data_IF_931880140860
#
_entry.id   IF_931880140860
#
_cell.length_a   1.000
_cell.length_b   1.000
_cell.length_c   1.000
_cell.angle_alpha   90.00
_cell.angle_beta   90.00
_cell.angle_gamma   90.00
#
_symmetry.space_group_name_H-M   'P 1'
#
loop_
_entity.id
_entity.type
_entity.pdbx_description
1 polymer ?
#
# COMPACT_ATOMS: atom_id res chain seq x y z
N UNK A 1 37.26 39.36 55.70
CA UNK A 1 35.81 41.02 55.42
C UNK A 1 34.75 40.27 54.72
N UNK A 2 33.82 40.42 55.59
CA UNK A 2 33.04 41.70 55.11
C UNK A 2 32.38 42.06 53.90
N UNK A 3 31.33 42.28 53.79
CA UNK A 3 29.89 42.48 54.51
C UNK A 3 28.78 42.53 53.09
N UNK A 4 27.56 41.87 52.80
CA UNK A 4 26.69 42.26 53.24
C UNK A 4 26.14 44.03 53.29
N UNK A 5 25.09 44.48 52.10
CA UNK A 5 23.95 45.88 52.35
C UNK A 5 22.80 45.68 51.67
N UNK A 6 21.76 44.97 52.00
CA UNK A 6 21.00 45.46 52.67
C UNK A 6 19.66 46.69 51.96
N UNK A 7 18.78 46.56 52.35
CA UNK A 7 17.34 47.72 52.08
C UNK A 7 16.73 47.24 51.38
N UNK A 8 15.47 46.47 51.52
CA UNK A 8 14.34 47.01 52.92
C UNK A 8 12.96 48.41 52.07
N UNK A 9 11.89 47.67 51.78
CA UNK A 9 10.81 48.43 51.84
C UNK A 9 10.58 49.70 52.07
N UNK A 10 9.73 50.61 51.15
CA UNK A 10 8.45 50.99 51.70
C UNK A 10 7.24 50.68 50.90
N UNK A 11 6.02 50.43 51.45
CA UNK A 11 4.89 51.50 51.49
C UNK A 11 4.04 51.44 50.82
N UNK A 12 2.58 50.50 50.76
CA UNK A 12 1.55 50.80 51.20
C UNK A 12 0.81 52.30 51.22
N UNK A 13 -0.14 52.32 49.95
CA UNK A 13 -1.26 53.26 50.10
C UNK A 13 -2.46 52.58 49.07
N UNK A 14 -3.53 52.01 49.48
CA UNK A 14 -4.13 52.64 49.56
C UNK A 14 -5.09 53.17 48.64
N UNK A 15 -6.42 51.94 47.98
CA UNK A 15 -7.60 52.29 47.45
C UNK A 15 -8.49 51.07 47.18
N UNK A 16 -10.01 51.13 46.94
CA UNK A 16 -10.99 50.82 47.59
C UNK A 16 -11.54 49.54 47.20
N UNK A 17 -12.54 49.29 48.07
CA UNK A 17 -13.32 47.72 48.03
C UNK A 17 -14.50 47.97 46.94
N UNK A 18 -14.52 46.43 46.15
CA UNK A 18 -15.78 46.25 45.90
C UNK A 18 -16.30 45.09 46.30
N UNK A 19 -17.71 45.73 46.55
CA UNK A 19 -18.62 44.97 47.13
C UNK A 19 -19.11 44.18 46.34
N UNK A 20 -19.36 42.61 47.55
CA UNK A 20 -20.41 41.18 47.18
C UNK A 20 -21.90 42.14 46.87
N UNK A 21 -21.91 42.88 45.50
CA UNK A 21 -23.65 42.59 45.40
C UNK A 21 -24.70 41.03 45.48
N UNK A 22 -25.12 41.04 46.05
CA UNK A 22 -26.30 39.49 46.20
C UNK A 22 -27.23 40.29 45.25
N UNK A 23 -27.27 39.53 43.91
CA UNK A 23 -28.56 39.90 42.94
C UNK A 23 -29.59 38.59 43.54
N UNK A 24 -30.68 39.22 43.80
CA UNK A 24 -31.63 38.37 44.05
C UNK A 24 -32.78 38.10 42.43
N UNK A 25 -32.94 36.67 42.07
CA UNK A 25 -34.16 36.53 41.28
C UNK A 25 -35.30 36.37 41.74
N UNK A 26 -36.72 36.54 41.71
CA UNK A 26 -37.82 36.94 42.14
C UNK A 26 -38.23 35.27 41.67
N UNK A 27 -38.71 34.81 42.51
CA UNK A 27 -39.68 33.40 41.49
C UNK A 27 -41.12 34.09 41.83
N UNK A 28 -41.77 33.73 40.75
CA UNK A 28 -43.22 34.19 40.47
C UNK A 28 -43.77 32.62 41.25
N UNK A 29 -44.47 33.35 42.20
CA UNK A 29 -45.41 32.07 42.56
C UNK A 29 -46.87 31.81 41.59
N UNK A 30 -46.98 30.68 41.22
CA UNK A 30 -48.17 30.06 40.93
C UNK A 30 -49.03 28.75 41.83
N UNK A 31 -49.85 29.55 41.93
CA UNK A 31 -50.63 29.01 43.44
C UNK A 31 -51.65 27.68 43.19
N UNK A 32 -51.06 27.02 43.86
CA UNK A 32 -51.86 25.32 43.69
C UNK A 32 -51.99 25.12 45.04
N UNK A 33 -53.93 25.01 45.35
CA UNK A 33 -54.33 24.55 46.28
C UNK A 33 -53.79 23.11 47.44
N UNK A 34 -53.52 23.20 48.38
CA UNK A 34 -53.45 22.26 49.44
C UNK A 34 -54.24 21.17 49.21
N UNK A 35 -54.15 19.80 48.57
CA UNK A 35 -54.83 18.51 48.83
C UNK A 35 -54.91 17.73 49.80
N UNK A 36 -55.71 17.77 50.38
CA UNK A 36 -56.36 17.06 51.94
C UNK A 36 -55.93 15.15 51.48
N UNK A 37 -54.96 14.74 52.52
CA UNK A 37 -54.71 13.30 52.42
C UNK A 37 -56.04 12.96 52.95
N UNK A 38 -56.70 12.21 51.77
CA UNK A 38 -57.88 11.46 52.48
C UNK A 38 -57.10 10.41 53.48
N UNK A 39 -58.05 9.26 53.98
CA UNK A 39 -57.65 8.11 54.67
C UNK A 39 -56.91 6.90 53.86
N UNK A 40 -55.80 6.76 54.58
CA UNK A 40 -55.00 5.61 54.13
C UNK A 40 -55.93 4.26 53.89
N UNK A 41 -56.23 3.82 52.41
CA UNK A 41 -56.24 2.33 52.40
C UNK A 41 -55.41 1.38 53.28
N UNK A 42 -55.52 0.46 53.76
CA UNK A 42 -54.47 -0.65 54.01
C UNK A 42 -53.96 -1.46 53.12
N UNK A 43 -52.57 -1.41 53.10
CA UNK A 43 -51.85 -2.53 52.22
C UNK A 43 -52.63 -3.37 52.03
N UNK A 44 -52.44 -3.83 51.04
CA UNK A 44 -53.01 -4.80 49.71
C UNK A 44 -51.95 -5.91 50.35
N UNK A 45 -51.93 -6.93 51.18
CA UNK A 45 -51.03 -8.35 50.91
C UNK A 45 -49.73 -8.41 49.38
N UNK A 46 -48.93 -8.34 49.86
CA UNK A 46 -47.76 -8.88 48.71
C UNK A 46 -48.24 -10.15 48.21
N UNK A 47 -48.59 -10.64 47.19
CA UNK A 47 -48.56 -11.76 45.90
C UNK A 47 -47.39 -12.38 46.39
N UNK A 48 -46.76 -13.16 46.54
CA UNK A 48 -45.74 -14.14 46.47
C UNK A 48 -45.67 -13.90 45.27
N UNK A 49 -43.88 -13.60 44.72
CA UNK A 49 -43.73 -13.38 43.45
C UNK A 49 -43.29 -14.74 43.30
N UNK A 50 -43.79 -15.37 42.34
CA UNK A 50 -43.57 -17.21 41.67
C UNK A 50 -41.81 -16.82 41.70
N UNK A 51 -41.19 -18.20 42.19
CA UNK A 51 -40.14 -18.33 42.13
C UNK A 51 -39.95 -17.58 40.67
N UNK A 52 -38.52 -17.73 40.12
CA UNK A 52 -38.03 -17.19 38.74
C UNK A 52 -38.15 -18.66 38.07
N UNK A 53 -38.88 -18.56 37.78
CA UNK A 53 -38.90 -20.51 36.29
C UNK A 53 -37.64 -20.50 36.10
N UNK A 54 -37.21 -22.02 36.03
CA UNK A 54 -36.35 -22.80 35.57
C UNK A 54 -35.83 -22.46 34.32
N UNK A 55 -34.57 -21.56 34.33
CA UNK A 55 -33.56 -21.00 33.27
C UNK A 55 -33.87 -22.17 31.96
N UNK A 56 -34.43 -22.25 31.07
CA UNK A 56 -34.12 -23.46 30.03
C UNK A 56 -32.67 -23.50 29.50
N UNK A 57 -32.69 -24.55 29.74
CA UNK A 57 -31.01 -25.16 29.19
C UNK A 57 -30.78 -24.33 28.39
N UNK A 58 -29.46 -23.87 28.46
CA UNK A 58 -28.49 -22.60 27.66
C UNK A 58 -27.33 -22.81 27.54
N UNK A 59 -26.74 -22.60 26.35
CA UNK A 59 -24.91 -22.61 26.32
C UNK A 59 -24.86 -21.17 27.37
N UNK A 60 -23.63 -20.76 27.76
CA UNK A 60 -22.75 -19.94 28.43
C UNK A 60 -21.33 -19.64 27.99
N UNK A 61 -20.55 -18.86 27.21
CA UNK A 61 -19.31 -18.97 26.83
C UNK A 61 -18.74 -18.40 27.86
N UNK A 62 -17.64 -18.68 28.49
CA UNK A 62 -17.07 -18.16 28.88
C UNK A 62 -15.28 -18.26 28.58
N UNK A 63 -14.69 -16.63 28.17
CA UNK A 63 -12.88 -16.72 28.78
C UNK A 63 -12.37 -15.96 29.93
N UNK A 64 -11.53 -16.89 30.06
CA UNK A 64 -10.46 -16.33 31.30
C UNK A 64 -9.86 -15.41 31.34
N UNK A 65 -9.75 -14.86 29.90
CA UNK A 65 -8.97 -13.69 29.24
C UNK A 65 -9.09 -13.06 28.08
N UNK A 66 -10.25 -12.16 28.09
CA UNK A 66 -10.37 -11.73 26.43
C UNK A 66 -9.18 -10.99 25.89
N UNK A 67 -8.57 -10.19 26.82
CA UNK A 67 -7.06 -9.39 26.09
C UNK A 67 -6.11 -10.44 26.69
N UNK A 68 -5.13 -10.48 25.25
CA UNK A 68 -4.21 -10.87 25.74
C UNK A 68 -2.50 -9.87 25.23
N UNK A 69 -2.15 -9.53 26.16
CA UNK A 69 -0.60 -8.32 25.67
C UNK A 69 0.82 -8.80 25.48
N UNK A 70 1.14 -8.95 24.81
CA UNK A 70 2.46 -9.17 24.35
C UNK A 70 3.52 -8.82 24.68
N UNK A 71 3.01 -7.52 25.61
CA UNK A 71 4.04 -6.50 26.02
C UNK A 71 5.23 -5.81 25.12
N UNK A 72 6.15 -5.74 25.27
CA UNK A 72 7.67 -5.04 23.94
C UNK A 72 7.86 -6.07 23.09
N UNK A 73 7.67 -6.09 21.86
CA UNK A 73 8.04 -6.82 21.07
C UNK A 73 8.84 -6.58 19.90
N UNK A 74 9.16 -6.67 19.03
CA UNK A 74 10.07 -6.71 18.01
C UNK A 74 9.25 -6.42 16.29
N UNK A 75 9.64 -5.49 15.87
CA UNK A 75 8.53 -5.70 15.09
C UNK A 75 9.56 -7.02 13.47
N UNK A 76 8.08 -7.54 13.27
CA UNK A 76 8.31 -8.03 11.96
C UNK A 76 8.48 -9.68 12.78
N UNK A 77 8.37 -9.75 14.26
CA UNK A 77 7.57 -11.18 14.81
C UNK A 77 6.42 -11.59 14.55
N UNK A 78 6.22 -12.86 14.53
CA UNK A 78 4.89 -13.76 14.35
C UNK A 78 4.45 -14.42 15.67
N UNK A 79 3.38 -13.59 16.25
CA UNK A 79 2.65 -13.57 17.23
C UNK A 79 1.70 -14.53 17.30
N UNK A 80 2.11 -15.73 18.54
CA UNK A 80 1.03 -16.43 18.11
C UNK A 80 0.29 -16.55 20.03
N UNK A 81 -1.13 -16.80 20.53
CA UNK A 81 -2.02 -17.35 21.34
C UNK A 81 -3.09 -18.14 20.94
N UNK A 82 -3.38 -18.59 21.96
CA UNK A 82 -4.34 -19.87 22.14
C UNK A 82 -5.63 -19.18 23.45
N UNK A 83 -6.11 -18.74 23.16
CA UNK A 83 -7.59 -18.23 23.66
C UNK A 83 -8.57 -19.54 23.75
N UNK A 84 -7.87 -19.21 25.76
CA UNK A 84 -9.33 -20.74 26.13
C UNK A 84 -10.55 -20.12 26.43
N UNK A 85 -11.74 -20.80 26.52
CA UNK A 85 -12.99 -20.73 25.83
C UNK A 85 -13.41 -21.74 27.28
N UNK A 86 -14.68 -21.91 27.84
CA UNK A 86 -15.18 -22.57 29.01
C UNK A 86 -16.72 -22.79 28.49
N UNK A 87 -17.68 -23.51 28.19
CA UNK A 87 -18.91 -23.58 28.39
C UNK A 87 -19.50 -23.57 29.53
N UNK A 88 -19.88 -22.56 30.38
CA UNK A 88 -20.56 -22.54 31.93
C UNK A 88 -21.84 -22.72 32.17
N UNK A 89 -22.44 -23.19 30.49
CA UNK A 89 -23.77 -23.33 30.27
C UNK A 89 -24.40 -24.71 30.64
N UNK A 90 -25.53 -25.12 30.59
CA UNK A 90 -26.48 -26.32 30.39
C UNK A 90 -26.67 -26.91 29.58
N UNK A 91 -26.41 -25.94 28.16
CA UNK A 91 -26.33 -27.01 26.97
C UNK A 91 -25.37 -26.78 26.00
N UNK A 92 -25.04 -27.34 24.84
CA UNK A 92 -23.74 -27.51 23.96
C UNK A 92 -23.78 -26.34 23.86
N UNK A 93 -22.45 -25.52 23.79
CA UNK A 93 -21.98 -24.13 22.88
C UNK A 93 -21.28 -24.54 21.83
N UNK A 94 -22.12 -24.04 20.94
CA UNK A 94 -21.67 -23.95 19.00
C UNK A 94 -21.00 -22.61 18.56
N UNK A 95 -19.64 -22.72 18.06
CA UNK A 95 -19.12 -21.63 17.18
C UNK A 95 -19.24 -21.12 16.16
N UNK A 96 -20.02 -20.74 15.42
CA UNK A 96 -20.37 -20.84 14.21
C UNK A 96 -19.31 -19.99 13.05
N UNK A 97 -18.64 -19.11 13.36
CA UNK A 97 -17.73 -18.37 13.21
C UNK A 97 -16.54 -17.66 14.15
N UNK A 98 -15.66 -17.41 13.53
CA UNK A 98 -14.31 -16.22 13.90
C UNK A 98 -13.85 -15.63 12.72
N UNK A 99 -14.03 -14.17 13.15
CA UNK A 99 -12.98 -13.46 12.03
C UNK A 99 -12.55 -12.76 12.98
N UNK A 100 -11.50 -12.17 12.15
CA UNK A 100 -9.84 -10.84 12.33
C UNK A 100 -10.70 -9.42 11.48
N UNK A 101 -10.46 -8.77 12.45
CA UNK A 101 -10.50 -7.22 12.14
C UNK A 101 -9.68 -6.57 10.57
N UNK A 102 -8.20 -7.82 10.45
CA UNK A 102 -7.59 -7.32 9.60
C UNK A 102 -6.96 -8.49 9.06
N UNK A 103 -6.34 -8.55 7.94
CA UNK A 103 -5.50 -9.99 6.96
C UNK A 103 -4.39 -10.17 7.65
N UNK A 104 -3.76 -9.31 9.10
CA UNK A 104 -2.53 -9.31 9.33
C UNK A 104 -2.91 -10.24 10.84
N UNK A 105 -4.00 -10.49 11.27
CA UNK A 105 -4.48 -11.40 12.09
C UNK A 105 -5.27 -12.74 11.93
N UNK A 106 -5.06 -14.11 12.02
CA UNK A 106 -5.38 -14.86 11.25
C UNK A 106 -5.82 -15.92 12.85
N UNK A 107 -7.01 -16.43 12.57
CA UNK A 107 -7.63 -17.45 13.85
C UNK A 107 -7.57 -18.26 12.98
N UNK A 108 -6.51 -19.80 13.58
CA UNK A 108 -6.29 -21.04 13.25
C UNK A 108 -7.81 -22.03 13.56
N UNK A 109 -7.66 -23.28 13.27
CA UNK A 109 -8.25 -23.94 13.74
C UNK A 109 -9.19 -23.61 15.03
N UNK A 110 -10.14 -24.01 15.46
CA UNK A 110 -10.97 -23.82 16.67
C UNK A 110 -11.63 -24.89 16.92
N UNK A 111 -12.06 -25.07 18.30
CA UNK A 111 -12.83 -25.78 18.77
C UNK A 111 -14.43 -25.49 18.48
N UNK A 112 -15.19 -25.86 17.32
CA UNK A 112 -16.60 -25.47 17.12
C UNK A 112 -17.46 -25.88 18.03
N UNK A 113 -17.37 -26.95 19.07
CA UNK A 113 -18.56 -27.18 19.63
C UNK A 113 -18.02 -27.51 20.97
N UNK A 114 -18.75 -27.22 21.93
CA UNK A 114 -18.17 -26.94 23.19
C UNK A 114 -19.25 -28.04 24.04
N UNK A 115 -19.02 -29.19 25.17
CA UNK A 115 -20.11 -29.77 25.76
C UNK A 115 -20.33 -28.71 27.67
N UNK A 116 -21.33 -29.20 28.06
CA UNK A 116 -21.07 -28.21 29.22
C UNK A 116 -20.22 -28.66 30.42
N UNK A 117 -19.62 -27.48 31.07
CA UNK A 117 -18.11 -27.69 31.78
C UNK A 117 -17.23 -28.06 31.10
N UNK A 118 -16.67 -28.16 29.97
CA UNK A 118 -15.82 -28.42 28.85
C UNK A 118 -14.84 -27.31 28.51
N UNK A 119 -14.06 -27.39 27.91
CA UNK A 119 -12.98 -26.34 27.67
C UNK A 119 -12.56 -26.50 26.03
N UNK A 120 -12.99 -24.72 24.99
CA UNK A 120 -12.35 -24.92 24.02
C UNK A 120 -11.16 -23.88 23.71
N UNK A 121 -10.41 -24.09 22.62
CA UNK A 121 -9.49 -23.43 21.99
C UNK A 121 -9.68 -23.16 20.96
N UNK A 122 -9.15 -21.28 20.75
CA UNK A 122 -8.87 -20.52 20.09
C UNK A 122 -7.45 -19.97 19.31
N UNK A 123 -6.73 -20.78 18.52
CA UNK A 123 -5.35 -20.44 18.28
C UNK A 123 -5.36 -18.88 17.32
N UNK A 124 -4.92 -17.82 17.65
CA UNK A 124 -4.59 -16.89 17.05
C UNK A 124 -3.46 -16.33 16.67
N UNK A 125 -2.85 -16.21 15.70
CA UNK A 125 -1.73 -15.25 14.98
C UNK A 125 -2.00 -14.13 14.46
N UNK A 126 -0.96 -13.32 14.54
CA UNK A 126 -0.67 -12.02 14.56
C UNK A 126 0.54 -11.71 13.57
N UNK A 127 0.86 -11.38 12.53
CA UNK A 127 1.66 -10.59 11.78
C UNK A 127 2.05 -9.12 11.83
N UNK A 128 3.19 -8.98 12.43
CA UNK A 128 3.58 -7.74 12.68
C UNK A 128 4.44 -6.52 12.07
N UNK A 129 4.88 -7.44 10.66
CA UNK A 129 5.44 -6.71 10.18
C UNK A 129 4.69 -5.70 9.08
N UNK A 130 5.41 -4.66 9.09
CA UNK A 130 4.63 -2.94 8.62
C UNK A 130 4.07 -2.51 9.58
N UNK A 131 3.98 -2.57 10.86
CA UNK A 131 3.70 -1.91 11.57
C UNK A 131 4.31 -1.51 12.69
N UNK A 132 3.96 -0.15 13.37
CA UNK A 132 5.40 0.10 14.67
C UNK A 132 4.35 0.66 16.08
N UNK A 133 5.21 1.11 16.67
CA UNK A 133 4.10 1.04 18.40
C UNK A 133 3.12 0.33 18.67
N UNK A 134 2.69 1.20 18.92
CA UNK A 134 1.14 0.31 20.13
C UNK A 134 0.00 -0.33 19.13
N UNK A 135 0.28 -1.33 19.32
CA UNK A 135 -0.81 -2.31 18.33
C UNK A 135 -1.92 -2.92 19.11
N UNK A 136 -3.11 -2.57 18.33
CA UNK A 136 -4.49 -3.38 19.42
C UNK A 136 -4.94 -4.03 17.56
N UNK A 137 -4.99 -5.37 18.00
CA UNK A 137 -6.18 -6.29 16.77
C UNK A 137 -6.96 -6.74 17.59
N UNK A 138 -8.23 -7.11 17.09
CA UNK A 138 -9.73 -8.05 17.67
C UNK A 138 -9.95 -9.22 16.66
N UNK A 139 -10.35 -9.84 17.06
CA UNK A 139 -10.76 -11.15 16.57
C UNK A 139 -12.24 -11.10 17.32
N UNK A 140 -13.48 -11.48 16.45
CA UNK A 140 -14.85 -11.62 16.95
C UNK A 140 -15.05 -13.14 16.53
N UNK A 141 -15.59 -14.02 17.71
CA UNK A 141 -16.02 -14.92 17.53
C UNK A 141 -17.84 -14.79 17.47
N UNK A 142 -18.66 -15.23 17.06
CA UNK A 142 -19.82 -15.88 17.07
C UNK A 142 -20.33 -17.37 17.83
N UNK A 143 -21.28 -17.29 18.44
CA UNK A 143 -21.93 -18.58 18.53
C UNK A 143 -23.39 -18.76 19.20
N UNK A 144 -24.02 -19.54 19.66
CA UNK A 144 -25.18 -19.52 20.13
C UNK A 144 -25.72 -19.78 21.27
N UNK A 145 -24.84 -18.70 22.30
CA UNK A 145 -25.20 -18.40 23.85
C UNK A 145 -26.00 -17.04 23.70
N UNK A 146 -27.63 -17.25 24.34
CA UNK A 146 -28.42 -16.03 23.97
C UNK A 146 -27.90 -15.06 24.53
N UNK A 147 -27.09 -14.70 25.25
CA UNK A 147 -26.63 -13.70 26.65
C UNK A 147 -25.00 -13.04 25.83
N UNK A 148 -24.19 -13.84 25.24
CA UNK A 148 -23.25 -13.08 24.40
C UNK A 148 -23.17 -14.07 23.10
N UNK A 149 -23.77 -13.47 22.14
CA UNK A 149 -23.84 -14.09 20.91
C UNK A 149 -22.66 -14.03 19.93
N UNK A 150 -22.10 -12.75 20.02
CA UNK A 150 -20.75 -12.07 19.80
C UNK A 150 -20.02 -11.74 20.78
N UNK A 151 -18.52 -12.47 20.93
CA UNK A 151 -17.64 -12.19 21.48
C UNK A 151 -15.96 -11.31 21.00
N UNK A 152 -15.96 -10.37 21.77
CA UNK A 152 -14.61 -9.43 20.71
C UNK A 152 -13.84 -10.18 22.20
N UNK A 153 -12.31 -10.81 21.31
CA UNK A 153 -11.10 -10.91 21.73
C UNK A 153 -10.04 -9.95 21.08
N UNK A 154 -9.01 -9.29 22.11
CA UNK A 154 -8.28 -8.31 21.76
C UNK A 154 -6.78 -8.81 21.86
N UNK A 155 -6.29 -8.61 20.83
CA UNK A 155 -4.40 -8.94 20.92
C UNK A 155 -3.63 -7.48 21.27
N UNK A 156 -2.77 -7.26 21.83
CA UNK A 156 -2.19 -5.62 22.21
C UNK A 156 -0.84 -6.62 21.85
N UNK A 157 0.19 -5.71 21.86
CA UNK A 157 1.81 -5.38 21.78
C UNK A 157 2.42 -4.29 21.36
N UNK A 158 3.24 -3.10 22.00
CA UNK A 158 3.88 -2.57 21.81
C UNK A 158 5.34 -3.11 21.06
N UNK A 159 5.19 -2.67 19.53
CA UNK A 159 6.32 -2.90 18.88
C UNK A 159 7.22 -1.54 18.87
N UNK A 160 8.60 -2.52 18.78
CA UNK A 160 9.68 -1.23 18.68
C UNK A 160 10.87 -1.71 17.57
N UNK A 161 11.58 -1.41 17.05
CA UNK A 161 12.82 -1.46 16.36
C UNK A 161 14.26 -1.58 16.83
N UNK A 162 14.64 -2.43 17.01
CA UNK A 162 16.55 -2.46 17.90
C UNK A 162 17.33 -2.21 16.98
N UNK A 163 17.58 -1.98 16.05
CA UNK A 163 18.27 -1.56 14.54
C UNK A 163 17.81 -0.70 13.43
N UNK A 164 17.41 0.33 13.40
CA UNK A 164 17.32 1.31 12.36
C UNK A 164 18.04 1.50 11.45
N UNK A 165 17.79 1.18 9.79
CA UNK A 165 18.23 1.40 8.66
C UNK A 165 17.89 2.20 7.96
N UNK A 166 18.15 3.27 7.65
CA UNK A 166 17.94 5.01 7.07
C UNK A 166 18.95 5.40 6.04
N UNK A 167 18.60 5.14 4.45
CA UNK A 167 17.55 4.21 3.78
C UNK A 167 17.95 2.87 4.34
N UNK A 168 16.52 2.10 4.00
CA UNK A 168 16.69 0.66 3.89
C UNK A 168 17.23 -0.24 2.78
N UNK A 169 17.82 0.48 1.50
CA UNK A 169 18.22 0.62 1.06
C UNK A 169 19.33 1.60 0.19
N UNK A 170 20.46 0.79 -0.30
CA UNK A 170 21.08 2.02 -0.62
C UNK A 170 21.31 2.03 -2.13
N UNK A 171 21.32 3.72 -2.92
CA UNK A 171 21.44 3.83 -4.32
C UNK A 171 22.58 4.48 -4.68
N UNK A 172 23.66 4.28 -5.20
CA UNK A 172 24.33 4.55 -6.11
C UNK A 172 24.28 5.09 -7.39
N UNK A 173 23.84 6.21 -7.32
CA UNK A 173 23.68 6.92 -8.87
C UNK A 173 25.17 7.68 -9.42
N UNK A 174 25.25 7.41 -10.57
CA UNK A 174 26.10 7.56 -11.34
C UNK A 174 26.00 7.96 -12.47
N UNK A 175 27.29 8.52 -13.57
CA UNK A 175 27.70 8.54 -15.16
C UNK A 175 29.09 7.41 -14.73
N UNK A 176 29.14 6.76 -16.18
CA UNK A 176 30.48 6.24 -16.56
C UNK A 176 32.00 7.02 -16.01
N UNK A 177 31.65 7.99 -16.18
CA UNK A 177 32.95 8.76 -16.05
C UNK A 177 33.32 8.95 -14.07
N UNK A 178 32.02 9.06 -13.96
CA UNK A 178 32.08 9.66 -12.54
C UNK A 178 32.08 8.47 -11.29
N UNK A 179 32.00 7.06 -11.82
CA UNK A 179 31.60 6.33 -11.18
C UNK A 179 32.30 6.03 -10.02
N UNK A 180 33.61 6.12 -10.29
CA UNK A 180 34.22 5.93 -8.89
C UNK A 180 34.31 6.96 -7.87
N UNK A 181 33.90 8.12 -7.89
CA UNK A 181 33.51 9.01 -7.27
C UNK A 181 32.03 9.06 -6.41
N UNK A 182 31.05 8.05 -7.01
CA UNK A 182 29.94 7.47 -6.12
C UNK A 182 29.82 7.32 -4.80
N UNK A 183 29.13 8.03 -4.20
CA UNK A 183 28.95 7.02 -2.69
C UNK A 183 27.55 6.88 -2.43
N UNK A 184 27.10 5.99 -1.53
CA UNK A 184 26.35 6.12 -0.50
C UNK A 184 26.10 5.80 0.74
N UNK A 185 25.19 6.88 1.44
CA UNK A 185 25.55 6.81 2.76
C UNK A 185 24.17 6.16 3.51
N UNK A 186 24.43 4.95 4.42
CA UNK A 186 23.29 4.29 5.41
C UNK A 186 23.54 4.45 6.43
N UNK A 187 22.35 5.61 7.29
CA UNK A 187 22.40 5.45 8.87
C UNK A 187 22.23 4.18 9.46
N UNK A 188 22.73 3.73 10.16
CA UNK A 188 22.32 2.81 11.47
C UNK A 188 22.18 3.40 12.77
N UNK A 189 20.98 2.84 13.14
CA UNK A 189 20.57 3.19 14.83
C UNK A 189 20.71 2.43 15.68
N UNK A 190 21.26 2.29 16.56
CA UNK A 190 20.99 0.69 17.48
C UNK A 190 20.00 1.77 18.53
N UNK A 191 18.68 1.44 18.75
CA UNK A 191 18.20 1.27 20.09
C UNK A 191 17.98 0.45 21.51
N UNK A 192 18.73 -0.48 20.89
CA UNK A 192 18.99 -1.56 22.23
C UNK A 192 19.61 -1.12 23.47
N UNK A 193 19.14 -1.75 24.72
CA UNK A 193 20.21 -1.55 25.48
C UNK A 193 21.56 -1.67 25.98
N UNK A 194 22.16 -2.72 25.33
CA UNK A 194 23.06 -3.32 24.96
C UNK A 194 24.28 -2.57 23.65
N UNK A 195 25.34 -1.89 24.08
CA UNK A 195 25.86 -1.43 22.68
C UNK A 195 25.94 -2.12 21.47
N UNK A 196 25.42 -2.13 20.60
CA UNK A 196 25.76 -2.97 19.46
C UNK A 196 27.05 -2.69 18.75
N UNK A 197 27.74 -4.41 18.18
CA UNK A 197 29.29 -4.15 17.56
C UNK A 197 28.73 -4.52 15.96
N UNK A 198 28.94 -3.77 15.13
CA UNK A 198 28.95 -4.00 13.84
C UNK A 198 30.52 -4.99 13.24
N UNK A 199 30.23 -6.12 12.59
CA UNK A 199 31.69 -6.62 12.30
C UNK A 199 31.63 -5.90 10.82
N UNK A 200 33.20 -6.28 10.29
CA UNK A 200 33.50 -5.74 9.01
C UNK A 200 32.09 -6.25 7.92
N UNK A 201 31.43 -5.51 6.85
CA UNK A 201 30.56 -5.59 6.45
C UNK A 201 31.42 -6.84 5.10
N UNK A 202 30.22 -7.51 4.52
CA UNK A 202 30.64 -8.63 3.17
C UNK A 202 29.99 -7.95 2.42
N UNK A 203 30.86 -8.04 0.81
CA UNK A 203 30.08 -7.67 -0.08
C UNK A 203 29.97 -8.89 -1.21
N UNK A 204 28.51 -9.01 -1.40
CA UNK A 204 28.33 -10.46 -2.54
C UNK A 204 29.04 -10.04 -3.52
N UNK A 205 28.88 -8.82 -4.23
CA UNK A 205 29.28 -8.15 -5.74
C UNK A 205 30.99 -7.60 -5.80
N UNK A 206 31.94 -7.73 -6.23
CA UNK A 206 33.22 -6.91 -5.58
C UNK A 206 33.33 -5.44 -6.40
N UNK A 207 32.15 -5.55 -7.65
CA UNK A 207 31.98 -3.87 -7.80
C UNK A 207 32.14 -2.67 -6.59
N UNK A 208 31.40 -3.38 -5.68
CA UNK A 208 31.36 -1.94 -4.67
C UNK A 208 31.75 -3.21 -3.18
N UNK A 209 32.18 -1.60 -2.47
CA UNK A 209 32.68 -1.92 -1.00
C UNK A 209 32.23 -0.95 -0.16
N UNK A 210 31.88 -1.57 1.23
CA UNK A 210 31.29 -1.10 2.44
C UNK A 210 32.14 -1.22 3.43
N UNK A 211 31.76 0.44 3.87
CA UNK A 211 33.17 0.87 5.08
C UNK A 211 32.42 1.08 6.78
N UNK A 212 32.11 0.64 7.90
CA UNK A 212 31.21 1.26 8.84
C UNK A 212 32.19 2.07 10.06
N UNK A 213 31.64 3.14 9.64
CA UNK A 213 32.11 4.19 10.77
C UNK A 213 31.16 4.47 11.98
N UNK A 214 31.74 4.09 13.02
CA UNK A 214 30.96 3.92 14.17
C UNK A 214 31.55 5.48 14.48
N UNK A 215 30.34 6.31 15.03
CA UNK A 215 29.98 7.85 14.79
C UNK A 215 29.75 8.31 16.49
N UNK A 216 28.87 7.66 17.44
CA UNK A 216 28.74 7.22 18.50
C UNK A 216 28.89 5.99 19.48
N UNK A 217 29.71 5.42 19.92
CA UNK A 217 29.78 4.05 20.36
C UNK A 217 28.71 3.34 20.64
N UNK A 218 28.59 2.05 19.86
CA UNK A 218 27.43 1.42 20.34
C UNK A 218 25.97 1.77 19.92
N UNK A 219 25.79 2.94 19.38
CA UNK A 219 24.91 3.68 19.29
C UNK A 219 24.42 4.09 18.06
N UNK A 220 25.18 5.04 17.24
CA UNK A 220 25.61 5.53 15.73
C UNK A 220 26.25 5.05 14.64
N UNK A 221 26.50 4.30 13.66
CA UNK A 221 26.88 3.97 12.71
C UNK A 221 26.51 4.63 11.35
N UNK A 222 27.85 4.88 10.31
CA UNK A 222 27.14 5.04 9.14
C UNK A 222 28.10 4.01 8.22
N UNK A 223 27.13 3.20 7.33
CA UNK A 223 27.87 2.53 6.32
C UNK A 223 27.50 3.28 5.46
N UNK A 224 29.13 3.25 4.84
CA UNK A 224 29.61 4.26 3.45
C UNK A 224 29.43 3.07 2.18
N UNK A 225 28.82 3.42 1.16
CA UNK A 225 29.39 2.26 0.00
C UNK A 225 29.82 3.14 -0.95
N UNK A 226 30.86 2.56 -1.76
CA UNK A 226 31.64 3.16 -2.74
C UNK A 226 32.21 1.95 -3.88
N UNK A 227 32.31 2.18 -4.79
CA UNK A 227 33.01 1.99 -5.86
C UNK A 227 34.48 0.98 -5.15
N UNK A 228 34.76 -0.22 -5.73
CA UNK A 228 36.04 -0.58 -5.60
C UNK A 228 35.81 -1.36 -6.89
N UNK A 229 35.39 -2.39 -7.61
CA UNK A 229 35.38 -2.87 -8.93
C UNK A 229 35.80 -2.14 -10.44
N UNK A 230 35.94 -2.67 -11.60
CA UNK A 230 35.38 -1.59 -12.73
C UNK A 230 34.12 -0.77 -12.92
N UNK A 231 34.15 -0.17 -13.56
CA UNK A 231 32.71 0.40 -13.87
C UNK A 231 31.91 -0.55 -15.14
N UNK A 232 30.61 -0.78 -14.42
CA UNK A 232 29.74 -1.81 -15.02
C UNK A 232 29.07 -1.58 -16.41
N UNK A 233 28.95 -1.87 -17.12
CA UNK A 233 28.34 -1.37 -18.74
C UNK A 233 26.54 -1.40 -18.68
N UNK A 234 26.04 -1.53 -16.93
CA UNK A 234 25.03 -1.26 -17.16
C UNK A 234 24.40 -1.11 -15.57
N UNK A 235 23.52 -1.45 -14.98
CA UNK A 235 22.82 -1.25 -13.39
C UNK A 235 23.41 -2.64 -13.18
N UNK A 236 23.78 -2.64 -11.63
CA UNK A 236 24.50 -3.70 -11.05
C UNK A 236 23.73 -3.14 -9.52
N UNK A 237 23.35 -4.90 -8.82
CA UNK A 237 23.42 -4.67 -7.57
C UNK A 237 24.18 -5.20 -6.94
N UNK A 238 24.04 -4.83 -5.46
CA UNK A 238 24.88 -5.99 -4.36
C UNK A 238 24.10 -6.29 -3.26
N UNK A 239 24.20 -7.38 -2.53
CA UNK A 239 23.80 -7.50 -1.37
C UNK A 239 25.01 -7.01 -0.17
N UNK A 240 25.13 -6.37 0.89
CA UNK A 240 25.86 -6.06 1.80
C UNK A 240 25.57 -6.63 3.06
N UNK A 241 25.90 -7.72 3.39
CA UNK A 241 25.77 -8.32 4.93
C UNK A 241 27.12 -8.16 5.58
N UNK A 242 26.31 -7.38 7.23
CA UNK A 242 26.97 -6.90 8.47
C UNK A 242 26.77 -7.57 9.39
N UNK A 243 27.58 -9.01 9.92
CA UNK A 243 27.18 -9.50 11.03
C UNK A 243 27.60 -8.48 12.19
N UNK A 244 26.21 -8.51 13.40
CA UNK A 244 26.29 -7.74 14.45
C UNK A 244 26.12 -8.74 15.66
N UNK A 245 26.37 -7.83 16.80
CA UNK A 245 26.42 -8.58 18.33
C UNK A 245 24.54 -8.76 18.81
N UNK A 246 23.72 -8.27 17.69
CA UNK A 246 22.41 -8.11 18.60
C UNK A 246 21.93 -9.60 18.38
N UNK A 247 21.00 -10.00 19.40
CA UNK A 247 20.25 -11.15 19.50
C UNK A 247 19.23 -11.47 18.56
N UNK A 248 18.98 -10.16 18.12
CA UNK A 248 17.27 -10.02 17.36
C UNK A 248 17.88 -9.78 15.88
N UNK A 249 19.27 -9.27 15.61
CA UNK A 249 19.37 -8.87 14.48
C UNK A 249 20.54 -9.30 14.28
N UNK A 250 21.20 -10.03 14.08
CA UNK A 250 22.72 -11.51 13.99
C UNK A 250 23.01 -10.88 12.71
N UNK A 251 22.48 -10.62 11.37
CA UNK A 251 23.10 -9.96 10.64
C UNK A 251 21.89 -9.26 9.98
N UNK A 252 22.82 -7.99 9.88
CA UNK A 252 22.04 -6.58 8.87
C UNK A 252 22.12 -7.15 7.46
N UNK A 253 21.41 -6.77 6.42
CA UNK A 253 21.03 -6.92 5.16
C UNK A 253 20.88 -6.31 4.58
N UNK A 254 21.31 -5.44 3.64
CA UNK A 254 21.14 -4.53 2.81
C UNK A 254 21.59 -4.32 1.14
N UNK A 255 20.81 -3.88 0.45
CA UNK A 255 20.45 -4.02 -0.85
C UNK A 255 20.98 -2.86 -1.42
N UNK A 256 22.15 -3.01 -2.15
CA UNK A 256 22.52 -1.05 -3.25
C UNK A 256 22.43 -1.65 -4.28
N UNK A 257 22.05 -0.90 -5.16
CA UNK A 257 21.77 -0.78 -6.40
C UNK A 257 22.68 0.61 -7.01
N UNK A 258 23.25 0.04 -8.14
CA UNK A 258 24.19 1.04 -8.99
C UNK A 258 23.38 1.19 -10.24
N UNK A 259 23.05 2.45 -10.59
CA UNK A 259 22.11 2.94 -11.41
C UNK A 259 23.29 3.59 -12.42
N UNK A 260 23.60 3.50 -13.60
CA UNK A 260 24.26 3.98 -14.23
C UNK A 260 23.62 4.82 -15.23
N UNK A 261 23.42 6.20 -15.03
CA UNK A 261 22.95 7.14 -16.20
C UNK A 261 24.14 7.50 -17.31
N UNK A 262 23.32 7.39 -18.67
CA UNK A 262 24.43 7.84 -19.40
C UNK A 262 24.61 8.78 -19.95
N UNK A 263 25.72 8.99 -19.98
CA UNK A 263 26.63 10.79 -20.39
C UNK A 263 25.72 11.37 -21.09
N UNK A 264 25.17 10.92 -22.22
CA UNK A 264 24.35 12.01 -23.20
C UNK A 264 23.35 11.42 -22.76
N UNK A 265 21.88 12.22 -22.84
CA UNK A 265 20.27 11.46 -22.67
C UNK A 265 19.57 12.44 -23.35
N UNK A 266 18.79 11.44 -24.16
CA UNK A 266 17.66 12.20 -24.90
C UNK A 266 16.44 11.79 -24.56
N UNK A 267 15.45 12.71 -24.79
CA UNK A 267 14.16 12.25 -24.36
C UNK A 267 13.50 13.67 -25.11
N UNK A 268 12.21 12.95 -25.70
CA UNK A 268 11.75 11.78 -26.04
C UNK A 268 12.81 10.47 -26.94
N UNK A 269 12.96 9.13 -26.72
CA UNK A 269 14.32 8.22 -26.98
C UNK A 269 13.79 8.29 -28.95
N UNK A 270 12.63 8.40 -28.57
CA UNK A 270 11.62 8.31 -29.89
C UNK A 270 10.60 8.81 -30.35
N UNK A 271 9.97 9.21 -31.54
CA UNK A 271 8.89 10.57 -31.99
C UNK A 271 7.74 10.03 -32.50
N UNK A 272 6.83 9.75 -32.67
CA UNK A 272 5.60 9.51 -32.98
C UNK A 272 4.84 10.46 -33.26
N UNK A 273 4.53 11.00 -34.84
CA UNK A 273 3.42 11.35 -35.40
C UNK A 273 2.00 11.18 -35.45
N UNK A 274 1.26 12.40 -35.97
CA UNK A 274 -0.17 11.81 -36.03
C UNK A 274 -0.30 11.45 -37.23
N UNK A 275 -1.48 10.69 -37.92
CA UNK A 275 -1.33 10.00 -39.11
C UNK A 275 -1.13 11.24 -40.32
N UNK A 276 -0.73 10.42 -41.05
CA UNK A 276 -0.02 11.46 -42.50
C UNK A 276 -1.51 11.26 -43.33
N UNK A 277 -1.97 12.81 -44.48
CA UNK A 277 -0.67 13.70 -44.45
C UNK A 277 -1.51 14.76 -42.98
N UNK A 278 -0.37 15.45 -42.02
CA UNK A 278 -0.82 16.20 -41.20
C UNK A 278 -1.61 17.24 -41.62
N UNK A 279 -2.86 17.41 -40.21
CA UNK A 279 -4.18 18.42 -40.75
C UNK A 279 -3.19 19.80 -40.38
N UNK A 280 -2.39 19.79 -39.59
CA UNK A 280 -2.16 21.33 -39.40
C UNK A 280 -0.48 21.02 -38.53
N UNK A 281 0.53 22.08 -39.07
CA UNK A 281 1.50 22.44 -38.60
C UNK A 281 2.00 21.89 -37.05
N UNK A 282 2.78 20.83 -36.82
CA UNK A 282 3.19 20.33 -35.56
C UNK A 282 4.87 20.55 -34.95
N UNK A 283 5.01 20.84 -34.01
CA UNK A 283 6.31 21.24 -33.19
C UNK A 283 6.16 20.49 -31.93
N UNK A 284 7.47 19.43 -32.16
CA UNK A 284 8.15 18.68 -30.97
C UNK A 284 9.67 18.71 -30.64
N UNK A 285 9.42 18.87 -28.69
CA UNK A 285 10.31 19.39 -28.72
C UNK A 285 11.31 17.92 -28.09
N UNK A 286 12.73 18.16 -28.50
CA UNK A 286 13.74 16.91 -27.80
C UNK A 286 14.63 17.34 -26.73
N UNK A 287 14.93 16.85 -25.89
CA UNK A 287 16.04 17.17 -24.85
C UNK A 287 16.74 16.87 -25.08
N UNK A 288 17.81 17.05 -25.13
CA UNK A 288 19.52 16.43 -25.09
C UNK A 288 20.17 16.61 -23.86
N UNK A 289 20.99 15.97 -22.87
CA UNK A 289 21.12 16.70 -21.62
C UNK A 289 22.73 15.62 -21.67
N UNK A 290 23.19 16.38 -21.53
CA UNK A 290 24.78 16.37 -20.36
C UNK A 290 24.52 15.98 -19.16
N UNK A 291 24.94 15.02 -19.02
CA UNK A 291 25.62 14.22 -17.49
C UNK A 291 26.92 14.23 -17.34
N UNK A 292 27.75 14.18 -17.90
CA UNK A 292 29.21 14.05 -18.41
C UNK A 292 30.28 15.20 -17.25
N UNK A 293 31.42 15.07 -17.66
CA UNK A 293 32.18 15.87 -16.82
C UNK A 293 32.95 17.11 -18.20
N UNK A 294 32.69 16.86 -19.04
CA UNK A 294 33.06 17.64 -20.28
C UNK A 294 32.23 18.11 -20.32
N UNK A 295 31.94 19.54 -21.51
CA UNK A 295 30.95 20.14 -22.03
C UNK A 295 30.82 19.67 -23.41
N UNK A 296 29.59 19.08 -23.74
CA UNK A 296 29.21 18.75 -24.95
C UNK A 296 28.80 19.86 -25.92
N UNK A 297 29.30 19.92 -27.03
CA UNK A 297 28.68 20.88 -28.30
C UNK A 297 28.47 19.76 -29.44
N UNK A 298 27.10 20.05 -29.63
CA UNK A 298 26.23 19.96 -30.87
C UNK A 298 26.54 20.39 -32.08
N UNK A 299 26.51 19.95 -33.06
CA UNK A 299 26.68 20.39 -34.89
C UNK A 299 25.87 19.19 -35.36
N UNK A 300 26.10 19.81 -36.94
CA UNK A 300 25.00 19.07 -38.30
C UNK A 300 23.65 18.63 -37.53
N UNK A 301 22.70 19.45 -36.89
CA UNK A 301 21.99 19.10 -36.30
C UNK A 301 20.53 19.08 -37.46
N UNK A 302 20.37 17.80 -37.95
CA UNK A 302 19.56 17.72 -39.23
C UNK A 302 17.89 16.85 -39.09
N UNK A 303 17.40 16.81 -39.62
CA UNK A 303 16.79 15.82 -39.99
C UNK A 303 16.55 14.90 -41.17
N UNK A 304 16.73 13.91 -41.75
CA UNK A 304 16.68 13.37 -42.96
C UNK A 304 15.79 13.86 -44.16
N UNK A 305 15.21 14.67 -43.71
CA UNK A 305 13.89 15.24 -44.48
C UNK A 305 13.94 16.90 -45.09
N UNK A 306 13.72 17.12 -45.88
CA UNK A 306 14.02 18.57 -46.53
C UNK A 306 12.81 19.48 -46.25
N UNK A 307 11.65 18.88 -45.41
CA UNK A 307 10.70 20.28 -45.03
C UNK A 307 10.23 20.19 -43.92
N UNK A 308 11.38 19.22 -42.96
CA UNK A 308 11.11 19.45 -41.46
C UNK A 308 12.65 20.55 -41.08
N UNK A 309 12.32 21.73 -39.97
CA UNK A 309 13.37 22.67 -39.97
C UNK A 309 13.78 22.04 -38.37
N UNK A 310 14.83 22.46 -37.76
CA UNK A 310 15.37 22.01 -36.50
C UNK A 310 16.06 23.07 -36.16
N UNK A 311 15.18 23.92 -34.93
CA UNK A 311 16.12 25.06 -34.10
C UNK A 311 16.57 24.56 -32.61
N UNK A 312 17.38 24.87 -32.56
CA UNK A 312 18.52 24.09 -31.79
C UNK A 312 18.91 25.57 -30.71
N UNK A 313 18.57 25.20 -29.36
CA UNK A 313 18.72 26.32 -28.30
C UNK A 313 19.40 25.26 -26.84
N UNK A 314 20.69 25.78 -26.92
CA UNK A 314 21.29 26.43 -25.99
C UNK A 314 20.90 26.60 -24.48
N UNK A 315 19.81 25.38 -23.41
CA UNK A 315 19.56 26.61 -22.22
C UNK A 315 20.55 26.38 -21.01
N UNK A 316 21.23 25.50 -21.08
CA UNK A 316 22.41 25.46 -19.76
C UNK A 316 23.80 25.03 -21.02
N UNK A 317 24.54 25.74 -20.64
CA UNK A 317 26.04 25.87 -21.44
C UNK A 317 26.50 24.69 -21.51
N UNK A 318 26.72 23.67 -22.48
CA UNK A 318 27.54 22.71 -22.71
C UNK A 318 26.33 21.35 -21.88
N UNK A 319 25.47 21.75 -21.17
CA UNK A 319 24.71 20.77 -20.13
C UNK A 319 23.18 20.34 -20.81
N UNK A 320 22.85 21.39 -21.67
CA UNK A 320 21.12 21.05 -21.30
C UNK A 320 20.96 22.02 -22.98
N UNK A 321 20.55 21.20 -24.24
CA UNK A 321 19.87 21.50 -25.55
C UNK A 321 18.46 20.92 -25.44
N UNK A 322 17.92 22.05 -26.10
CA UNK A 322 16.41 21.79 -26.35
C UNK A 322 16.82 21.88 -28.05
N UNK A 323 16.04 21.40 -28.77
CA UNK A 323 15.90 20.73 -30.15
C UNK A 323 14.15 20.55 -30.56
N UNK A 324 13.77 22.18 -31.52
CA UNK A 324 12.16 21.97 -31.39
C UNK A 324 12.17 21.88 -32.69
N UNK A 325 11.74 20.39 -33.65
CA UNK A 325 11.29 19.87 -34.47
C UNK A 325 10.03 20.42 -35.59
N UNK A 326 10.01 21.18 -36.41
CA UNK A 326 8.98 21.63 -37.11
C UNK A 326 8.32 20.85 -37.96
N UNK A 327 7.19 20.25 -38.38
CA UNK A 327 6.54 19.52 -39.31
C UNK A 327 5.26 20.35 -39.71
N UNK A 328 5.68 20.92 -40.91
CA UNK A 328 4.44 21.52 -41.52
C UNK A 328 3.28 21.17 -42.14
N UNK A 329 1.85 21.65 -41.77
CA UNK A 329 0.85 21.22 -42.38
C UNK A 329 1.01 20.07 -43.84
N UNK A 330 0.70 19.36 -43.80
CA UNK A 330 0.24 18.14 -44.95
C UNK A 330 1.36 17.25 -44.92
N UNK A 331 1.92 17.15 -44.20
CA UNK A 331 3.52 16.34 -43.80
C UNK A 331 3.16 14.96 -43.75
N UNK A 332 3.61 14.00 -44.73
CA UNK A 332 3.71 12.95 -45.19
C UNK A 332 4.48 11.81 -45.56
N UNK A 333 5.13 11.01 -44.32
CA UNK A 333 6.21 9.78 -44.90
C UNK A 333 5.66 9.19 -46.07
N UNK A 334 7.12 8.98 -46.51
CA UNK A 334 6.33 7.75 -47.89
C UNK A 334 6.82 6.63 -47.23
N UNK A 335 5.62 5.64 -47.82
CA UNK A 335 6.16 4.05 -46.93
C UNK A 335 7.66 3.36 -47.62
N UNK A 336 7.91 2.94 -46.71
CA UNK A 336 9.67 2.32 -46.25
C UNK A 336 10.54 3.27 -46.17
N UNK A 337 10.13 4.87 -46.26
CA UNK A 337 11.09 5.57 -45.78
C UNK A 337 11.20 5.79 -44.29
N UNK A 338 12.50 5.69 -43.63
CA UNK A 338 12.92 5.99 -42.14
C UNK A 338 13.49 7.69 -42.06
N UNK A 339 12.59 8.23 -41.22
CA UNK A 339 13.06 9.47 -40.56
C UNK A 339 13.58 9.35 -38.96
N UNK A 340 14.48 10.35 -39.44
CA UNK A 340 15.43 10.31 -38.14
C UNK A 340 15.87 11.58 -37.67
N UNK A 341 15.95 11.88 -36.18
CA UNK A 341 16.84 13.34 -36.17
C UNK A 341 17.88 12.80 -35.89
N UNK A 342 19.17 13.66 -36.43
CA UNK A 342 20.56 13.26 -36.19
C UNK A 342 21.16 14.49 -35.49
N UNK A 343 22.07 14.15 -34.87
CA UNK A 343 22.91 15.50 -34.45
C UNK A 343 24.27 14.53 -34.12
N UNK A 344 25.66 15.61 -34.75
CA UNK A 344 26.93 15.38 -34.33
C UNK A 344 27.07 15.67 -32.41
N UNK A 345 27.65 14.94 -31.85
CA UNK A 345 28.10 15.16 -30.46
C UNK A 345 29.74 15.53 -30.27
N UNK A 346 30.12 16.07 -29.10
CA UNK A 346 31.56 16.63 -29.24
C UNK A 346 31.89 15.20 -28.13
N UNK A 347 31.17 14.47 -27.66
CA UNK A 347 31.45 13.63 -26.66
C UNK A 347 31.90 11.90 -27.58
N UNK A 348 33.51 11.45 -26.73
CA UNK A 348 33.87 10.50 -27.73
C UNK A 348 33.06 9.21 -27.64
N UNK A 349 32.61 8.87 -26.74
CA UNK A 349 32.37 7.53 -26.64
C UNK A 349 30.55 7.84 -27.21
N UNK A 350 30.00 9.02 -27.53
CA UNK A 350 28.52 9.25 -28.30
C UNK A 350 28.48 10.17 -29.04
N UNK A 351 29.31 9.51 -29.96
CA UNK A 351 29.66 10.85 -31.34
C UNK A 351 28.58 11.60 -31.86
N UNK A 352 27.73 10.24 -32.26
CA UNK A 352 26.00 10.48 -32.80
C UNK A 352 24.99 10.07 -31.68
N UNK A 353 23.98 11.38 -32.15
CA UNK A 353 22.61 11.08 -31.66
C UNK A 353 21.83 11.17 -32.67
N UNK A 354 20.55 9.85 -32.46
CA UNK A 354 19.96 9.41 -33.37
C UNK A 354 18.34 9.75 -32.88
N UNK A 355 17.49 10.05 -33.08
CA UNK A 355 15.95 10.00 -32.65
C UNK A 355 15.23 9.43 -33.30
N UNK A 356 14.65 8.33 -33.83
CA UNK A 356 13.69 7.70 -34.60
C UNK A 356 12.31 8.51 -34.53
N UNK A 357 11.83 8.99 -35.80
CA UNK A 357 10.49 9.67 -36.26
C UNK A 357 9.79 8.45 -37.09
N UNK A 358 8.76 8.22 -36.38
CA UNK A 358 7.67 7.56 -37.12
C UNK A 358 6.12 8.39 -36.96
N UNK A 359 5.06 8.09 -38.77
CA UNK A 359 4.31 8.57 -38.21
C UNK A 359 2.90 7.34 -38.86
N UNK A 360 2.05 7.64 -37.91
CA UNK A 360 0.95 6.73 -37.74
C UNK A 360 0.68 6.51 -39.15
N UNK A 361 0.44 5.18 -39.53
CA UNK A 361 -0.27 4.37 -40.20
C UNK A 361 -1.54 4.75 -40.60
N UNK A 362 -2.40 5.29 -41.40
CA UNK A 362 -3.73 5.26 -41.66
C UNK A 362 -4.00 4.08 -42.69
N UNK A 363 -4.47 2.76 -41.92
CA UNK A 363 -4.67 1.74 -42.92
C UNK A 363 -5.54 2.20 -43.89
N UNK A 364 -4.91 2.14 -45.38
CA UNK A 364 -5.81 2.25 -46.66
C UNK A 364 -7.15 0.76 -46.69
N UNK A 365 -8.40 1.67 -46.22
CA UNK A 365 -9.79 0.60 -46.27
C UNK A 365 -10.16 0.79 -48.09
N UNK A 366 -9.33 -0.85 -48.30
CA UNK A 366 -9.66 -1.19 -49.41
C UNK A 366 -11.20 -1.65 -49.32
N UNK A 367 -11.59 -0.95 -50.70
CA UNK A 367 -13.21 -0.75 -51.17
C UNK A 367 -13.33 -1.75 -51.45
N UNK A 368 -14.45 -2.26 -50.59
CA UNK A 368 -15.32 -3.74 -50.74
C UNK A 368 -15.35 -3.82 -51.63
N UNK A 369 -15.56 -4.65 -52.72
CA UNK A 369 -15.99 -4.50 -54.22
C UNK A 369 -17.32 -4.91 -53.55
N UNK A 370 -18.36 -3.97 -54.16
CA UNK A 370 -20.08 -4.43 -54.06
C UNK A 370 -20.24 -5.59 -54.13
N UNK A 371 -20.82 -6.52 -53.64
CA UNK A 371 -21.03 -8.38 -53.58
C UNK A 371 -22.41 -8.00 -54.95
N UNK A 372 -22.56 -8.83 -55.95
CA UNK A 372 -23.63 -8.20 -56.85
C UNK A 372 -24.41 -8.23 -55.99
N UNK A 373 -25.56 -7.85 -55.97
CA UNK A 373 -26.76 -8.11 -55.13
C UNK A 373 -27.61 -9.24 -55.76
N UNK A 374 -28.35 -10.10 -55.17
CA UNK A 374 -29.40 -11.22 -55.41
C UNK A 374 -30.35 -10.93 -55.91
N UNK A 375 -31.07 -11.80 -57.16
CA UNK A 375 -31.85 -11.07 -58.32
C UNK A 375 -32.80 -10.84 -57.51
N UNK A 376 -33.83 -9.77 -57.80
CA UNK A 376 -34.99 -9.36 -56.94
C UNK A 376 -35.78 -10.50 -57.55
N UNK A 377 -37.06 -10.99 -57.32
CA UNK A 377 -38.00 -12.27 -57.84
C UNK A 377 -38.81 -11.09 -58.27
N UNK A 378 -39.51 -11.39 -59.38
CA UNK A 378 -40.57 -10.56 -60.35
C UNK A 378 -41.31 -11.12 -59.54
N UNK A 379 -42.67 -10.18 -58.85
CA UNK A 379 -43.60 -10.05 -58.57
C UNK A 379 -44.66 -10.69 -59.45
N UNK A 380 -45.22 -11.58 -59.44
CA UNK A 380 -46.29 -12.29 -59.79
C UNK A 380 -47.83 -13.02 -58.73
N UNK A 381 -48.80 -12.11 -59.04
CA UNK A 381 -50.34 -12.38 -59.22
C UNK A 381 -50.44 -13.07 -57.17
N UNK A 382 -52.08 -12.17 -57.37
CA UNK A 382 -52.42 -12.76 -55.84
C UNK A 382 -53.11 -14.06 -56.31
N UNK A 383 -52.50 -15.03 -54.58
CA UNK A 383 -52.64 -16.69 -54.97
C UNK A 383 -53.66 -16.60 -53.49
N UNK A 384 -54.51 -17.16 -53.08
CA UNK A 384 -55.49 -17.45 -52.22
C UNK A 384 -55.01 -17.16 -50.28
N UNK A 385 -55.84 -16.81 -49.81
CA UNK A 385 -55.89 -17.01 -48.10
C UNK A 385 -55.83 -18.52 -48.34
N UNK A 386 -54.92 -19.15 -47.09
CA UNK A 386 -54.85 -20.01 -46.33
C UNK A 386 -56.01 -20.69 -45.57
N UNK A 387 -56.51 -21.97 -45.40
CA UNK A 387 -57.47 -22.46 -44.66
C UNK A 387 -57.07 -22.88 -42.87
N UNK A 388 -58.10 -22.98 -42.18
CA UNK A 388 -57.60 -22.45 -40.91
C UNK A 388 -57.08 -23.48 -39.59
N UNK A 389 -55.92 -23.28 -38.82
CA UNK A 389 -55.10 -24.04 -38.24
C UNK A 389 -55.76 -25.30 -37.57
N UNK A 390 -55.68 -26.43 -37.52
CA UNK A 390 -56.22 -27.45 -36.20
C UNK A 390 -55.86 -27.12 -35.00
N UNK A 391 -56.42 -28.09 -34.35
CA UNK A 391 -56.32 -27.45 -32.77
C UNK A 391 -54.80 -28.55 -31.94
N UNK A 392 -53.87 -27.94 -31.12
CA UNK A 392 -52.80 -28.71 -30.72
C UNK A 392 -53.38 -29.88 -29.75
N UNK A 393 -53.04 -31.25 -30.25
CA UNK A 393 -53.03 -32.40 -29.68
C UNK A 393 -52.07 -31.87 -27.96
N UNK A 394 -52.74 -32.32 -26.38
CA UNK A 394 -52.23 -32.00 -25.60
C UNK A 394 -50.71 -32.73 -25.07
N UNK A 395 -50.42 -32.10 -24.30
CA UNK A 395 -49.27 -32.74 -23.86
C UNK A 395 -49.04 -33.82 -22.68
N UNK A 396 -48.49 -34.92 -22.63
CA UNK A 396 -48.46 -35.72 -21.97
C UNK A 396 -47.12 -36.00 -21.35
N UNK A 397 -47.52 -35.76 -20.14
CA UNK A 397 -46.77 -35.81 -18.57
C UNK A 397 -45.20 -37.03 -18.83
N UNK A 398 -44.25 -36.36 -18.60
CA UNK A 398 -43.16 -37.01 -18.41
C UNK A 398 -42.58 -37.21 -17.36
N UNK A 399 -42.09 -38.20 -16.96
CA UNK A 399 -41.56 -39.16 -15.42
C UNK A 399 -40.43 -38.71 -14.90
N UNK A 400 -39.60 -39.31 -13.83
CA UNK A 400 -38.95 -38.68 -13.16
C UNK A 400 -37.47 -38.73 -13.59
N UNK A 401 -36.51 -37.97 -13.61
CA UNK A 401 -35.12 -37.66 -13.51
C UNK A 401 -34.08 -38.96 -12.97
N UNK A 402 -33.00 -39.06 -13.67
CA UNK A 402 -32.12 -39.69 -13.43
C UNK A 402 -31.51 -38.91 -12.85
N UNK A 403 -31.17 -39.91 -11.53
CA UNK A 403 -29.76 -38.99 -10.75
C UNK A 403 -28.41 -39.62 -11.16
N UNK A 404 -27.73 -38.18 -11.45
CA UNK A 404 -25.92 -38.30 -11.83
C UNK A 404 -25.80 -39.39 -10.75
N UNK A 405 -24.34 -39.97 -10.93
CA UNK A 405 -23.26 -40.68 -10.54
C UNK A 405 -22.63 -39.64 -10.09
N UNK A 406 -21.49 -39.86 -8.84
CA UNK A 406 -20.67 -39.47 -8.12
C UNK A 406 -18.83 -38.89 -9.11
N UNK A 407 -18.83 -37.51 -8.93
CA UNK A 407 -17.02 -37.75 -9.80
C UNK A 407 -16.09 -38.40 -8.66
N UNK A 408 -15.63 -39.89 -9.10
CA UNK A 408 -14.44 -39.79 -7.85
C UNK A 408 -13.42 -39.17 -8.10
N UNK A 409 -12.18 -38.66 -6.73
CA UNK A 409 -11.56 -38.27 -6.39
C UNK A 409 -10.25 -38.70 -6.29
N UNK A 410 -9.13 -38.39 -6.77
CA UNK A 410 -7.77 -39.40 -6.82
C UNK A 410 -7.20 -39.22 -5.17
N UNK A 411 -6.50 -40.44 -4.92
CA UNK A 411 -6.25 -40.19 -3.37
C UNK A 411 -4.37 -39.51 -3.29
N UNK A 412 -4.83 -38.99 -2.44
CA UNK A 412 -2.95 -37.88 -1.92
C UNK A 412 -2.63 -39.64 -1.52
N UNK A 413 -1.05 -39.32 -1.81
CA UNK A 413 -0.15 -40.55 -1.20
C UNK A 413 0.50 -39.68 -0.29
N UNK A 414 0.48 -40.61 1.42
CA UNK A 414 1.26 -39.95 2.01
C UNK A 414 2.33 -40.86 2.31
N UNK A 415 3.32 -40.05 3.26
CA UNK A 415 4.17 -39.91 4.36
C UNK A 415 4.37 -38.92 5.58
#
# INVERSE_FOLDING_TARGET
>A
MKAASRGQRPGTTLLPGLCFVWVWWAACASGQTPFDPGPLAPPTPNAPSLPPAPEAPAPRIHFAAPIHDFGRVVVGTVLRHDFYFTNTGTAPLEISNVHASCGCTTAGEWTRRVEPGQFGVLPVQLTTAGFQGMVIKTVTLSCNDPRQPNVTLQLRANLWTPIEMNPRYATLRANVERFHEARAVVQILSHEETPLRLQNPSCNNPLLKAEVIERVPGREFELVITPAGPTPTGNAQAVISIPTSSTNLPVLNLTALVLLDPVVTVAPPFIQLGPGPLPAAQTVEVSVMNNGTNRLRLSEVAVNHTNVTVDVQETRLGEYFRLQLHFPAGFQLAPGEVLALTARTSHPQHPLVRVPIAQVRTPAYAPQVPRPAPPVPASAAPQQAPPPVPPNPARPAAGPRPTRPPTEFPPLPGA
#
